data_IF_666092000436
#
_entry.id   IF_666092000436
#
_cell.length_a   1.000
_cell.length_b   1.000
_cell.length_c   1.000
_cell.angle_alpha   90.00
_cell.angle_beta   90.00
_cell.angle_gamma   90.00
#
_symmetry.space_group_name_H-M   'P 1'
#
loop_
_entity.id
_entity.type
_entity.pdbx_description
1 polymer ?
#
# COMPACT_ATOMS: atom_id res chain seq x y z
N UNK A 1 -3.32 -34.36 -24.16
CA UNK A 1 -2.60 -33.61 -22.86
C UNK A 1 -1.38 -32.81 -23.21
N UNK A 2 -2.12 -31.58 -22.51
CA UNK A 2 -1.05 -30.47 -22.56
C UNK A 2 0.36 -30.56 -21.74
N UNK A 3 1.18 -30.52 -22.13
CA UNK A 3 2.45 -30.59 -21.73
C UNK A 3 2.84 -29.64 -20.28
N UNK A 4 3.18 -29.00 -19.21
CA UNK A 4 3.28 -28.30 -18.40
C UNK A 4 4.08 -26.87 -18.87
N UNK A 5 3.24 -26.11 -19.08
CA UNK A 5 4.19 -24.76 -19.20
C UNK A 5 3.95 -23.91 -17.56
N UNK A 6 4.72 -24.87 -16.86
CA UNK A 6 5.29 -24.47 -15.09
C UNK A 6 5.74 -22.73 -15.59
N UNK A 7 5.27 -21.97 -14.90
CA UNK A 7 5.50 -20.42 -14.87
C UNK A 7 6.99 -20.91 -14.75
N UNK A 8 7.69 -20.29 -15.35
CA UNK A 8 9.28 -19.99 -15.07
C UNK A 8 8.97 -19.10 -13.68
N UNK A 9 9.52 -19.41 -12.18
CA UNK A 9 9.97 -18.39 -11.71
C UNK A 9 10.87 -17.55 -12.21
N UNK A 10 10.31 -16.45 -12.17
CA UNK A 10 10.95 -15.14 -12.72
C UNK A 10 12.32 -15.36 -11.08
N UNK A 11 13.44 -15.36 -11.75
CA UNK A 11 14.77 -15.31 -10.37
C UNK A 11 14.38 -14.11 -9.58
N UNK A 12 14.11 -14.38 -8.03
CA UNK A 12 14.38 -13.36 -7.02
C UNK A 12 15.30 -12.74 -6.80
N UNK A 13 15.85 -11.16 -6.62
CA UNK A 13 16.85 -10.74 -6.47
C UNK A 13 17.04 -10.74 -4.92
N UNK A 14 16.29 -10.18 -4.08
CA UNK A 14 16.38 -10.59 -2.74
C UNK A 14 16.64 -12.21 -2.28
N UNK A 15 17.56 -11.94 -1.68
CA UNK A 15 18.07 -13.44 -0.58
C UNK A 15 16.71 -14.10 -0.39
N UNK A 16 17.11 -15.62 -0.33
CA UNK A 16 15.84 -16.18 -0.48
C UNK A 16 15.79 -16.22 0.73
N UNK A 17 16.37 -16.77 1.62
CA UNK A 17 16.49 -16.51 3.49
C UNK A 17 15.40 -15.57 3.87
N UNK A 18 15.22 -14.29 3.37
CA UNK A 18 14.30 -13.08 3.64
C UNK A 18 12.69 -13.09 3.41
N UNK A 19 12.89 -14.01 2.17
CA UNK A 19 11.53 -14.26 1.71
C UNK A 19 11.11 -15.47 2.30
N UNK A 20 11.64 -16.41 3.26
CA UNK A 20 11.37 -17.03 3.81
C UNK A 20 10.98 -16.47 5.28
N UNK A 21 11.71 -15.39 5.88
CA UNK A 21 11.36 -14.64 6.97
C UNK A 21 10.01 -14.26 6.65
N UNK A 22 9.85 -13.49 5.66
CA UNK A 22 8.30 -12.91 5.27
C UNK A 22 7.20 -13.76 5.06
N UNK A 23 7.64 -15.30 4.89
CA UNK A 23 7.08 -16.48 4.52
C UNK A 23 6.31 -16.55 5.64
N UNK A 24 7.22 -16.90 6.63
CA UNK A 24 6.78 -17.27 8.27
C UNK A 24 6.20 -16.32 8.84
N UNK A 25 6.13 -15.04 8.73
CA UNK A 25 5.40 -14.11 9.46
C UNK A 25 4.19 -14.08 8.78
N UNK A 26 3.72 -14.30 7.37
CA UNK A 26 2.67 -14.26 6.89
C UNK A 26 1.82 -15.52 7.28
N UNK A 27 1.90 -16.98 7.50
CA UNK A 27 1.62 -17.39 8.05
C UNK A 27 1.73 -17.61 9.65
N UNK A 28 2.11 -16.71 10.35
CA UNK A 28 1.96 -16.42 11.59
C UNK A 28 0.53 -15.50 11.33
N UNK A 29 0.44 -14.22 10.52
CA UNK A 29 -0.37 -13.79 10.45
C UNK A 29 -1.93 -14.18 10.38
N UNK A 30 -1.69 -15.59 8.96
CA UNK A 30 -2.84 -16.34 8.61
C UNK A 30 -3.23 -17.26 10.11
N UNK A 31 -2.28 -17.73 10.81
CA UNK A 31 -2.88 -18.41 12.56
C UNK A 31 -3.24 -17.47 13.32
N UNK A 32 -2.98 -16.09 13.34
CA UNK A 32 -3.28 -15.20 14.38
C UNK A 32 -5.19 -15.06 13.72
N UNK A 33 -5.41 -14.23 12.44
CA UNK A 33 -6.42 -13.45 11.97
C UNK A 33 -7.02 -14.54 11.29
N UNK A 34 -7.11 -15.53 10.99
CA UNK A 34 -7.69 -15.99 9.55
C UNK A 34 -6.86 -15.64 8.06
N UNK A 35 -7.77 -15.94 6.87
CA UNK A 35 -7.72 -15.97 5.81
C UNK A 35 -8.51 -14.46 5.69
N UNK A 36 -7.60 -13.62 4.58
CA UNK A 36 -8.57 -12.17 4.42
C UNK A 36 -9.71 -12.27 3.75
N UNK A 37 -10.50 -13.36 3.46
CA UNK A 37 -11.60 -13.76 2.87
C UNK A 37 -12.46 -13.78 4.47
N UNK A 38 -12.33 -14.80 5.47
CA UNK A 38 -12.61 -14.97 6.74
C UNK A 38 -12.86 -13.35 7.48
N UNK A 39 -11.61 -12.19 7.35
CA UNK A 39 -12.19 -11.21 8.03
C UNK A 39 -12.75 -10.29 7.33
N UNK A 40 -12.84 -10.57 6.10
CA UNK A 40 -14.10 -9.50 5.09
C UNK A 40 -15.39 -10.09 6.18
N UNK A 41 -15.51 -11.40 5.93
CA UNK A 41 -17.03 -11.95 6.34
C UNK A 41 -17.40 -11.55 7.24
N UNK A 42 -16.56 -11.18 8.31
CA UNK A 42 -17.04 -10.77 9.32
C UNK A 42 -17.54 -9.06 9.59
N UNK A 43 -17.54 -8.58 8.48
CA UNK A 43 -17.45 -7.16 8.07
C UNK A 43 -17.30 -6.26 8.93
N UNK A 44 -17.50 -6.16 10.28
CA UNK A 44 -16.80 -5.22 11.30
C UNK A 44 -15.92 -6.22 12.73
N UNK A 45 -15.62 -4.95 12.91
CA UNK A 45 -14.32 -5.49 14.26
C UNK A 45 -14.89 -4.92 15.18
N UNK A 46 -14.18 -5.47 16.42
CA UNK A 46 -14.47 -4.59 17.62
C UNK A 46 -13.08 -3.88 17.99
N UNK A 47 -12.75 -2.65 18.54
CA UNK A 47 -11.93 -1.38 18.30
C UNK A 47 -10.15 -2.26 18.57
N UNK A 48 -10.19 -3.12 19.62
CA UNK A 48 -8.96 -3.67 19.93
C UNK A 48 -8.61 -4.62 19.10
N UNK A 49 -9.34 -5.61 18.44
CA UNK A 49 -9.14 -6.63 17.14
C UNK A 49 -8.56 -6.00 15.67
N UNK A 50 -9.39 -4.84 15.17
CA UNK A 50 -9.13 -4.07 14.00
C UNK A 50 -7.81 -3.62 14.68
N UNK A 51 -7.45 -2.58 15.83
CA UNK A 51 -6.14 -2.16 15.77
C UNK A 51 -4.99 -3.21 15.47
N UNK A 52 -5.15 -4.19 16.26
CA UNK A 52 -4.02 -5.13 16.26
C UNK A 52 -3.75 -5.79 14.96
N UNK A 53 -4.53 -6.59 14.32
CA UNK A 53 -4.50 -6.90 12.87
C UNK A 53 -4.35 -5.47 12.13
N UNK A 54 -4.64 -4.18 12.07
CA UNK A 54 -3.73 -3.17 11.61
C UNK A 54 -2.58 -2.81 12.07
N UNK A 55 -1.83 -2.90 13.03
CA UNK A 55 -0.87 -2.95 13.59
C UNK A 55 0.33 -4.47 12.85
N UNK A 56 -0.23 -5.71 13.12
CA UNK A 56 0.39 -6.86 12.48
C UNK A 56 0.27 -6.37 10.72
N UNK A 57 -0.42 -5.88 10.01
CA UNK A 57 -0.54 -5.63 8.78
C UNK A 57 0.65 -4.41 8.21
N UNK A 58 0.32 -3.22 9.43
CA UNK A 58 1.75 -2.26 9.13
C UNK A 58 2.96 -2.77 8.80
N UNK A 59 3.23 -3.93 9.90
CA UNK A 59 4.49 -4.54 9.98
C UNK A 59 5.09 -5.51 9.03
N UNK A 60 3.68 -6.55 8.22
CA UNK A 60 3.88 -7.06 7.34
C UNK A 60 4.10 -6.09 5.92
N UNK A 61 3.61 -5.05 5.61
CA UNK A 61 3.87 -4.07 4.95
C UNK A 61 5.07 -3.45 4.45
N UNK A 62 5.57 -2.93 6.04
CA UNK A 62 7.16 -2.71 5.81
C UNK A 62 8.44 -3.76 5.53
N UNK A 63 8.01 -4.41 5.94
CA UNK A 63 9.00 -5.71 5.37
C UNK A 63 8.66 -6.17 3.95
N UNK A 64 7.69 -5.94 3.55
CA UNK A 64 7.41 -6.65 1.96
C UNK A 64 7.83 -5.66 1.16
N UNK A 65 7.69 -3.59 1.62
CA UNK A 65 8.22 -2.85 1.05
C UNK A 65 10.44 -2.94 1.33
N UNK A 66 10.39 -3.34 1.95
CA UNK A 66 12.36 -3.77 2.00
C UNK A 66 12.72 -4.54 1.03
N UNK A 67 11.71 -5.53 0.79
CA UNK A 67 12.14 -6.89 -0.20
C UNK A 67 11.55 -6.48 -1.68
N UNK A 68 10.85 -5.51 -2.10
CA UNK A 68 10.10 -4.74 -2.97
C UNK A 68 11.44 -3.62 -3.34
N UNK A 69 12.39 -3.23 -2.55
CA UNK A 69 13.14 -2.55 -2.91
C UNK A 69 14.30 -2.92 -3.46
N UNK A 70 14.99 -4.20 -2.62
CA UNK A 70 16.14 -5.13 -3.28
C UNK A 70 15.83 -5.48 -4.53
N UNK A 71 14.31 -6.04 -4.70
CA UNK A 71 14.21 -6.65 -5.78
C UNK A 71 14.14 -5.43 -6.86
N UNK A 72 13.89 -4.00 -6.76
CA UNK A 72 13.17 -3.02 -7.79
C UNK A 72 14.83 -2.78 -8.00
N UNK A 73 16.08 -3.14 -7.72
CA UNK A 73 17.24 -2.50 -7.71
C UNK A 73 17.69 -3.18 -9.04
N UNK A 74 17.07 -4.54 -9.41
CA UNK A 74 17.87 -5.54 -10.14
C UNK A 74 17.17 -5.06 -11.81
N UNK A 75 16.03 -3.92 -11.43
CA UNK A 75 15.62 -3.25 -12.58
C UNK A 75 16.62 -2.29 -12.87
N UNK A 76 16.62 -2.49 -14.82
CA UNK A 76 17.71 -1.11 -15.24
C UNK A 76 16.81 -0.03 -15.19
N UNK A 77 17.62 1.20 -14.74
CA UNK A 77 17.07 2.55 -15.10
C UNK A 77 16.38 2.87 -16.30
N UNK A 78 15.35 3.12 -16.60
CA UNK A 78 14.44 2.82 -18.08
C UNK A 78 16.07 4.07 -18.78
N UNK A 79 16.43 3.66 -19.59
CA UNK A 79 16.67 4.51 -20.73
C UNK A 79 16.00 5.46 -21.59
N UNK A 80 15.78 6.71 -20.71
CA UNK A 80 14.42 7.68 -21.45
C UNK A 80 15.16 8.64 -22.06
N UNK A 81 16.64 8.53 -22.40
CA UNK A 81 17.06 9.63 -22.83
C UNK A 81 17.58 9.45 -25.00
N UNK A 82 17.12 8.11 -25.15
CA UNK A 82 17.63 8.28 -26.77
C UNK A 82 16.66 7.58 -28.18
N UNK A 83 15.21 7.12 -27.36
CA UNK A 83 14.30 6.92 -27.93
C UNK A 83 12.82 7.45 -28.03
N UNK A 84 12.55 7.97 -27.18
CA UNK A 84 11.54 8.95 -27.37
C UNK A 84 11.39 9.66 -28.76
N UNK A 85 10.44 9.60 -29.58
CA UNK A 85 10.98 10.16 -30.58
C UNK A 85 10.45 11.91 -30.41
N UNK A 86 11.87 12.69 -31.07
CA UNK A 86 11.51 14.05 -31.04
C UNK A 86 10.21 14.45 -31.42
N UNK A 87 9.35 14.85 -30.16
CA UNK A 87 7.93 15.36 -30.61
C UNK A 87 8.16 16.35 -31.25
N UNK A 88 7.56 15.95 -33.05
CA UNK A 88 7.50 16.67 -33.98
C UNK A 88 6.69 18.13 -33.42
N UNK A 89 7.11 19.06 -33.48
CA UNK A 89 6.83 20.05 -32.92
C UNK A 89 5.42 20.48 -34.09
N UNK A 90 4.50 20.49 -33.22
CA UNK A 90 2.73 20.20 -33.68
C UNK A 90 1.93 19.64 -32.79
N UNK A 91 1.60 18.63 -32.54
CA UNK A 91 0.96 17.69 -31.96
C UNK A 91 0.42 18.01 -30.71
N UNK A 92 -0.88 18.37 -30.79
CA UNK A 92 -1.50 18.79 -29.64
C UNK A 92 -0.88 17.54 -28.38
N UNK A 93 -0.92 18.26 -27.22
CA UNK A 93 -0.41 17.45 -25.77
C UNK A 93 -1.58 16.98 -25.29
N UNK A 94 -3.02 16.49 -25.94
CA UNK A 94 -3.96 16.15 -25.78
C UNK A 94 -3.62 14.46 -25.38
N UNK A 95 -3.49 13.68 -24.61
CA UNK A 95 -3.93 12.30 -24.10
C UNK A 95 -5.40 12.20 -23.92
N UNK A 96 -6.26 11.93 -24.96
CA UNK A 96 -7.60 11.88 -24.80
C UNK A 96 -7.93 11.12 -23.65
N UNK A 97 -8.71 11.65 -22.87
CA UNK A 97 -9.36 11.59 -21.65
C UNK A 97 -9.42 10.29 -22.09
N UNK A 98 -8.94 9.75 -21.51
CA UNK A 98 -9.56 7.98 -21.36
C UNK A 98 -10.80 7.85 -20.80
N UNK A 99 -12.27 7.61 -21.68
CA UNK A 99 -13.28 7.71 -21.08
C UNK A 99 -12.86 6.35 -19.95
N UNK A 100 -13.36 6.85 -18.88
CA UNK A 100 -13.16 5.09 -17.91
C UNK A 100 -14.69 4.95 -17.84
N UNK A 101 -15.19 3.83 -18.28
CA UNK A 101 -16.64 2.95 -18.22
C UNK A 101 -16.37 2.66 -16.35
N UNK A 102 -17.33 3.12 -15.83
CA UNK A 102 -18.12 3.00 -14.38
C UNK A 102 -18.44 1.32 -14.34
N UNK A 103 -17.45 0.65 -14.35
CA UNK A 103 -17.89 -0.55 -14.19
C UNK A 103 -18.53 -0.57 -12.53
N UNK A 104 -19.98 -0.75 -12.39
CA UNK A 104 -20.13 -1.16 -10.63
C UNK A 104 -19.10 -2.40 -10.03
N UNK A 105 -18.17 -2.51 -9.40
CA UNK A 105 -17.80 -3.15 -8.54
C UNK A 105 -18.41 -3.94 -7.47
N UNK A 106 -19.32 -4.78 -7.70
CA UNK A 106 -19.68 -5.85 -6.52
C UNK A 106 -18.55 -6.26 -5.90
N UNK A 107 -18.45 -6.40 -4.51
CA UNK A 107 -17.68 -7.23 -3.61
C UNK A 107 -17.59 -8.45 -2.99
N UNK A 108 -17.25 -9.33 -4.08
CA UNK A 108 -17.78 -10.81 -3.60
C UNK A 108 -16.29 -11.32 -2.55
N UNK A 109 -16.89 -11.66 -1.66
CA UNK A 109 -15.91 -11.84 -0.41
C UNK A 109 -15.49 -13.42 -0.74
N UNK A 110 -16.16 -14.04 -1.42
CA UNK A 110 -15.53 -15.40 -1.82
C UNK A 110 -14.61 -15.29 -3.00
N UNK A 111 -14.44 -14.19 -3.66
CA UNK A 111 -13.49 -14.48 -4.78
C UNK A 111 -12.16 -13.33 -4.45
N UNK A 112 -11.53 -14.02 -3.20
CA UNK A 112 -10.50 -12.29 -3.34
C UNK A 112 -9.32 -11.95 -4.28
N UNK A 113 -9.43 -13.08 -5.33
CA UNK A 113 -8.65 -12.79 -6.65
C UNK A 113 -8.87 -11.67 -7.22
N UNK A 114 -10.06 -11.28 -7.01
CA UNK A 114 -11.23 -10.42 -8.19
C UNK A 114 -11.03 -8.99 -7.46
N UNK A 115 -10.52 -9.31 -6.32
CA UNK A 115 -10.66 -7.47 -5.45
C UNK A 115 -9.91 -6.57 -5.62
N UNK A 116 -10.16 -5.24 -6.07
CA UNK A 116 -9.24 -4.43 -6.44
C UNK A 116 -8.06 -3.94 -5.58
N UNK A 117 -7.32 -4.81 -5.29
CA UNK A 117 -6.26 -4.24 -3.71
C UNK A 117 -5.23 -3.79 -4.70
N UNK A 118 -4.79 -2.74 -3.84
CA UNK A 118 -3.38 -1.81 -4.24
C UNK A 118 -2.33 -1.88 -3.03
N UNK A 119 -1.14 -2.45 -3.10
CA UNK A 119 -0.02 -2.44 -2.21
C UNK A 119 0.36 -0.82 -2.53
N UNK A 120 0.38 -0.02 -1.70
CA UNK A 120 0.98 1.40 -1.06
C UNK A 120 2.28 1.01 -0.74
N UNK A 121 3.24 0.94 -2.05
CA UNK A 121 4.84 1.60 -1.22
C UNK A 121 5.37 2.40 -0.59
N UNK A 122 4.65 3.83 -0.95
CA UNK A 122 4.57 5.19 -0.77
C UNK A 122 3.76 5.66 0.21
N UNK A 123 3.85 5.79 1.25
CA UNK A 123 2.74 6.54 2.29
C UNK A 123 2.19 7.41 1.33
N UNK A 124 1.00 7.59 0.76
CA UNK A 124 0.10 9.05 0.39
C UNK A 124 0.30 9.78 1.43
N UNK A 125 1.37 10.87 0.40
CA UNK A 125 1.42 12.08 1.82
C UNK A 125 0.04 12.09 2.21
N UNK A 126 0.22 12.14 3.97
CA UNK A 126 -1.28 12.31 4.63
C UNK A 126 -2.18 13.14 3.36
N UNK A 127 -3.20 12.96 2.95
CA UNK A 127 -3.61 13.84 1.73
C UNK A 127 -3.84 14.96 2.51
N UNK A 128 -3.53 15.80 1.93
CA UNK A 128 -3.49 17.24 2.79
C UNK A 128 -4.65 17.25 2.87
N UNK A 129 -5.45 18.13 4.42
CA UNK A 129 -6.87 18.67 4.44
C UNK A 129 -6.73 19.72 3.61
N UNK A 130 -6.26 19.82 2.32
CA UNK A 130 -6.56 19.42 1.18
C UNK A 130 -7.96 20.01 0.71
N UNK A 131 -7.88 21.44 0.96
CA UNK A 131 -9.21 22.35 0.56
C UNK A 131 -10.78 21.29 0.81
N UNK A 132 -11.09 21.47 2.11
CA UNK A 132 -12.09 22.46 2.71
C UNK A 132 -11.46 23.51 2.65
N UNK A 133 -11.96 24.24 1.29
CA UNK A 133 -11.03 25.96 1.14
C UNK A 133 -12.00 26.01 2.15
N UNK A 134 -10.59 27.32 2.98
CA UNK A 134 -11.64 28.36 3.61
C UNK A 134 -12.70 28.88 2.48
N UNK A 135 -13.78 28.09 2.37
CA UNK A 135 -15.42 28.88 2.21
C UNK A 135 -15.09 30.15 2.32
N UNK A 136 -14.85 31.40 1.48
CA UNK A 136 -14.27 32.55 2.39
C UNK A 136 -15.53 32.54 3.35
N UNK A 137 -15.05 33.33 4.03
CA UNK A 137 -15.94 34.47 5.09
C UNK A 137 -16.24 35.35 4.52
N UNK A 138 -17.45 35.04 3.56
CA UNK A 138 -18.16 35.64 3.03
C UNK A 138 -18.93 36.00 4.44
N UNK A 139 -19.17 37.28 5.17
CA UNK A 139 -19.44 37.84 6.23
C UNK A 139 -20.76 38.17 5.40
N UNK A 140 -22.27 37.50 5.81
CA UNK A 140 -22.92 37.67 5.77
C UNK A 140 -23.71 37.44 7.06
N UNK A 141 -23.97 38.47 7.53
CA UNK A 141 -24.89 38.61 9.15
C UNK A 141 -26.30 37.43 8.82
N UNK A 142 -25.82 36.86 9.18
CA UNK A 142 -27.11 35.45 9.51
C UNK A 142 -27.69 35.79 10.55
N UNK A 143 -28.82 36.41 10.87
CA UNK A 143 -30.00 36.42 11.91
C UNK A 143 -29.72 35.39 12.89
N UNK A 144 -29.86 35.74 13.96
CA UNK A 144 -29.73 34.74 15.32
C UNK A 144 -31.23 33.89 15.08
N UNK A 145 -30.92 32.73 14.84
CA UNK A 145 -31.83 31.45 14.61
C UNK A 145 -31.66 30.64 16.06
N UNK A 146 -32.68 31.61 16.72
CA UNK A 146 -33.05 30.57 18.17
C UNK A 146 -33.68 29.42 18.20
N UNK A 147 -33.47 28.44 17.68
CA UNK A 147 -34.30 27.15 17.44
C UNK A 147 -33.61 26.04 16.66
N UNK A 148 -32.91 25.10 17.87
CA UNK A 148 -32.61 23.96 18.05
C UNK A 148 -31.87 23.31 18.93
N UNK A 149 -32.35 22.90 20.01
CA UNK A 149 -31.02 22.36 21.23
C UNK A 149 -30.73 21.18 20.71
N UNK A 150 -29.80 20.69 20.09
CA UNK A 150 -28.91 19.88 19.70
C UNK A 150 -28.17 19.72 20.99
N UNK A 151 -29.09 18.67 22.04
CA UNK A 151 -29.04 17.92 23.10
C UNK A 151 -27.33 17.50 22.90
N UNK A 152 -26.35 17.90 23.11
CA UNK A 152 -24.60 16.71 23.19
C UNK A 152 -25.29 15.94 23.91
N UNK A 153 -24.64 14.89 23.15
CA UNK A 153 -24.91 13.55 23.83
C UNK A 153 -24.36 13.88 25.14
N UNK A 154 -24.39 13.84 26.32
CA UNK A 154 -23.94 13.77 26.93
C UNK A 154 -22.91 12.35 27.51
N UNK A 155 -21.38 12.36 27.83
CA UNK A 155 -21.47 11.53 28.64
C UNK A 155 -21.34 9.92 28.77
N UNK A 156 -20.47 8.86 28.24
CA UNK A 156 -19.96 7.89 29.35
C UNK A 156 -20.35 6.62 29.22
N UNK A 157 -21.23 6.33 27.84
CA UNK A 157 -21.29 5.15 26.99
C UNK A 157 -19.80 4.70 26.39
N UNK A 158 -18.90 3.80 26.77
CA UNK A 158 -18.08 3.30 25.77
C UNK A 158 -18.73 2.38 24.61
N UNK A 159 -19.63 2.99 24.05
CA UNK A 159 -20.34 2.11 22.89
C UNK A 159 -19.70 1.69 22.14
N UNK A 160 -19.43 0.04 22.09
CA UNK A 160 -18.54 -0.72 21.23
C UNK A 160 -18.55 0.04 20.16
N UNK A 161 -17.49 0.41 19.41
CA UNK A 161 -17.45 1.00 18.18
C UNK A 161 -16.62 -0.07 17.14
N UNK A 162 -17.73 -0.80 16.33
CA UNK A 162 -17.42 -1.02 15.12
C UNK A 162 -16.98 -0.47 14.11
N UNK A 163 -15.60 -1.33 13.85
CA UNK A 163 -14.92 -0.81 12.45
C UNK A 163 -15.05 -1.58 11.32
N UNK A 164 -15.22 -0.89 10.48
CA UNK A 164 -15.16 -1.48 9.40
C UNK A 164 -13.80 -2.97 9.16
N UNK A 165 -14.12 -3.87 8.71
CA UNK A 165 -13.19 -5.32 8.77
C UNK A 165 -12.43 -5.12 7.52
N UNK A 166 -12.95 -4.54 6.52
CA UNK A 166 -12.63 -4.65 5.09
C UNK A 166 -11.68 -4.11 4.80
N UNK A 167 -11.02 -2.33 5.03
CA UNK A 167 -10.10 -1.93 4.70
C UNK A 167 -8.78 -2.96 4.95
N UNK A 168 -8.87 -3.88 5.86
CA UNK A 168 -8.23 -4.36 6.68
C UNK A 168 -7.72 -6.05 5.56
N UNK A 169 -9.21 -6.74 5.35
CA UNK A 169 -8.91 -7.49 4.36
C UNK A 169 -8.27 -7.00 3.07
N UNK A 170 -8.67 -5.76 2.40
CA UNK A 170 -8.65 -5.59 1.04
C UNK A 170 -6.47 -5.50 1.47
N UNK A 171 -6.17 -4.77 2.57
CA UNK A 171 -4.89 -4.83 2.54
C UNK A 171 -3.74 -6.02 3.02
N UNK A 172 -4.44 -6.99 3.51
CA UNK A 172 -3.83 -8.45 3.72
C UNK A 172 -4.10 -9.22 2.18
N UNK A 173 -5.20 -8.91 1.61
CA UNK A 173 -4.84 -9.51 0.30
C UNK A 173 -3.61 -9.17 -0.35
N UNK A 174 -3.60 -7.38 -0.19
CA UNK A 174 -2.55 -7.01 -1.08
C UNK A 174 -1.33 -7.47 -0.90
N UNK A 175 -1.04 -7.94 0.53
CA UNK A 175 0.37 -8.51 0.74
C UNK A 175 0.54 -10.17 0.55
N UNK A 176 -0.44 -11.04 0.67
CA UNK A 176 -0.34 -12.46 -0.47
C UNK A 176 -0.16 -12.02 -1.90
N UNK A 177 -0.39 -10.88 -2.38
CA UNK A 177 -0.19 -10.37 -4.05
C UNK A 177 0.93 -10.71 -4.33
N UNK A 178 1.60 -9.69 -3.15
CA UNK A 178 3.27 -8.77 -3.59
C UNK A 178 3.59 -10.16 -3.36
N UNK A 179 3.74 -10.69 -1.83
CA UNK A 179 4.69 -12.53 -1.62
C UNK A 179 4.46 -13.14 -2.76
N UNK A 180 3.57 -13.24 -3.47
CA UNK A 180 3.65 -14.16 -4.47
C UNK A 180 3.87 -13.92 -5.87
N UNK A 181 3.71 -12.53 -6.44
CA UNK A 181 4.12 -12.34 -7.57
C UNK A 181 4.73 -11.36 -7.24
N UNK A 182 5.88 -10.79 -6.51
CA UNK A 182 6.50 -9.59 -6.43
C UNK A 182 6.74 -7.96 -7.90
N UNK A 183 7.35 -9.04 -8.89
CA UNK A 183 8.04 -8.54 -9.96
C UNK A 183 7.16 -7.13 -10.58
N UNK A 184 5.60 -7.17 -10.83
CA UNK A 184 5.11 -5.82 -10.99
C UNK A 184 5.47 -4.87 -10.02
N UNK A 185 5.17 -5.43 -8.65
CA UNK A 185 5.37 -4.64 -7.91
C UNK A 185 6.60 -3.88 -7.62
N UNK A 186 8.16 -4.13 -8.04
CA UNK A 186 9.10 -4.14 -7.79
C UNK A 186 9.29 -2.94 -9.32
N UNK A 187 9.09 -3.73 -10.03
CA UNK A 187 8.50 -2.65 -11.79
C UNK A 187 8.59 -1.62 -11.59
N UNK A 188 7.06 -1.90 -10.97
CA UNK A 188 6.62 -0.47 -10.68
C UNK A 188 7.28 0.78 -9.49
N UNK A 189 7.84 0.07 -8.67
CA UNK A 189 9.11 1.01 -7.18
C UNK A 189 10.10 1.44 -8.16
N UNK A 190 10.59 0.44 -8.90
CA UNK A 190 12.04 0.71 -9.70
C UNK A 190 11.77 2.13 -10.10
N UNK A 191 10.72 2.20 -11.28
CA UNK A 191 10.35 3.20 -11.97
C UNK A 191 10.14 4.68 -11.27
N UNK A 192 9.62 4.25 -10.25
CA UNK A 192 9.19 5.55 -9.26
C UNK A 192 10.17 6.07 -8.45
N UNK A 193 11.10 4.97 -8.22
CA UNK A 193 12.00 5.80 -7.68
C UNK A 193 13.56 6.68 -8.39
N UNK A 194 13.36 5.67 -9.56
CA UNK A 194 14.14 6.75 -10.83
C UNK A 194 13.68 8.06 -11.11
N UNK A 195 12.33 8.42 -10.87
CA UNK A 195 11.62 9.60 -11.24
C UNK A 195 12.18 10.47 -10.41
N UNK A 196 11.51 9.80 -8.61
CA UNK A 196 12.32 10.39 -7.45
C UNK A 196 12.47 9.74 -6.27
N UNK A 197 14.07 9.47 -6.46
CA UNK A 197 15.04 8.74 -5.36
C UNK A 197 14.79 9.30 -4.02
N UNK A 198 14.15 10.69 -3.47
CA UNK A 198 13.98 11.03 -2.31
C UNK A 198 13.20 10.34 -1.47
N UNK A 199 12.16 9.84 -2.61
CA UNK A 199 11.21 8.77 -1.62
C UNK A 199 11.29 7.41 -1.10
N UNK A 200 12.65 7.00 -1.47
CA UNK A 200 13.38 5.77 -0.81
C UNK A 200 13.03 5.48 0.89
N UNK A 201 13.53 7.02 1.71
CA UNK A 201 13.01 7.17 3.27
C UNK A 201 11.48 6.89 3.63
N UNK A 202 10.58 7.32 2.35
CA UNK A 202 9.40 6.64 3.21
C UNK A 202 8.82 5.21 2.64
N UNK A 203 9.67 4.96 2.00
CA UNK A 203 9.59 3.14 1.72
C UNK A 203 10.25 2.34 2.69
N UNK A 204 11.80 3.05 3.50
CA UNK A 204 12.06 2.62 4.57
C UNK A 204 11.69 2.82 6.00
N UNK A 205 10.36 3.74 6.00
CA UNK A 205 10.03 3.99 7.45
C UNK A 205 9.42 2.89 7.94
N UNK A 206 9.95 2.43 9.21
CA UNK A 206 9.36 1.46 9.98
C UNK A 206 8.17 1.85 10.77
N UNK A 207 7.14 1.39 10.73
CA UNK A 207 6.36 1.18 12.07
C UNK A 207 7.07 0.67 13.36
N UNK A 208 7.52 1.04 14.72
CA UNK A 208 7.81 1.38 15.97
C UNK A 208 7.93 -0.21 16.72
N UNK A 209 6.30 -0.62 16.31
CA UNK A 209 6.38 -2.31 16.68
C UNK A 209 7.28 -3.29 15.80
N UNK A 210 7.22 -3.24 14.71
CA UNK A 210 8.20 -4.18 13.41
C UNK A 210 9.41 -5.20 14.33
N UNK A 211 9.85 -3.66 14.64
CA UNK A 211 11.63 -4.24 15.48
C UNK A 211 11.35 -5.35 16.54
N UNK A 212 10.19 -5.51 17.27
CA UNK A 212 9.62 -6.59 17.80
C UNK A 212 8.91 -7.70 17.55
N UNK A 213 8.46 -8.11 16.39
CA UNK A 213 7.49 -8.71 15.38
C UNK A 213 8.36 -9.53 14.83
N UNK A 214 9.13 -8.96 14.23
CA UNK A 214 9.79 -9.33 12.53
C UNK A 214 11.43 -10.07 12.76
N UNK A 215 11.54 -10.94 13.31
CA UNK A 215 12.73 -11.30 13.23
C UNK A 215 13.76 -11.15 11.65
N UNK A 216 15.31 -10.42 12.82
CA UNK A 216 16.20 -9.78 11.41
C UNK A 216 15.71 -8.49 11.03
N UNK A 217 14.62 -7.92 11.00
CA UNK A 217 14.12 -6.68 11.05
C UNK A 217 15.21 -5.50 10.25
N UNK A 218 16.14 -5.52 11.44
CA UNK A 218 17.72 -4.74 11.37
C UNK A 218 18.02 -5.00 9.86
N UNK A 219 18.08 -6.97 9.76
CA UNK A 219 18.81 -7.06 8.85
C UNK A 219 18.91 -6.52 7.34
N UNK A 220 16.86 -6.86 7.49
CA UNK A 220 16.53 -6.50 5.99
C UNK A 220 16.53 -4.93 5.54
N UNK A 221 16.48 -4.17 6.57
CA UNK A 221 16.93 -2.80 6.52
C UNK A 221 18.02 -2.03 5.93
N UNK A 222 19.05 -2.67 6.52
CA UNK A 222 20.68 -2.86 6.32
C UNK A 222 20.65 -2.85 4.97
N UNK A 223 19.69 -4.49 4.68
CA UNK A 223 20.66 -4.63 3.20
C UNK A 223 19.55 -3.86 2.18
N UNK A 224 18.12 -3.22 2.51
CA UNK A 224 17.81 -2.43 1.46
C UNK A 224 18.25 -1.37 1.16
N UNK A 225 18.79 -0.94 2.20
CA UNK A 225 19.47 0.39 2.23
C UNK A 225 20.58 0.20 1.46
N UNK A 226 21.60 -0.58 1.36
CA UNK A 226 22.80 -0.93 0.76
C UNK A 226 22.55 -1.29 -1.00
N UNK A 227 21.59 -1.86 -0.87
CA UNK A 227 21.34 -2.00 -2.06
C UNK A 227 20.69 -0.76 -3.41
N UNK A 228 20.60 0.43 -2.45
CA UNK A 228 20.18 1.84 -3.02
C UNK A 228 21.25 3.01 -2.67
N UNK A 229 22.16 2.77 -2.00
CA UNK A 229 23.18 3.78 -1.96
C UNK A 229 24.03 3.86 -2.76
N UNK A 230 24.38 2.96 -3.44
CA UNK A 230 25.31 3.44 -5.03
C UNK A 230 24.67 4.79 -5.60
N UNK A 231 22.82 4.74 -6.13
CA UNK A 231 22.28 5.43 -6.87
C UNK A 231 21.94 6.93 -5.60
N UNK A 232 22.57 7.13 -4.22
CA UNK A 232 22.24 8.24 -4.18
C UNK A 232 23.54 8.98 -4.05
N UNK A 233 25.06 8.67 -4.17
CA UNK A 233 26.08 9.31 -4.35
C UNK A 233 26.20 10.26 -5.69
N UNK A 234 25.67 9.90 -6.53
CA UNK A 234 25.79 10.74 -8.06
C UNK A 234 24.84 11.74 -8.26
N UNK A 235 24.30 12.20 -7.39
CA UNK A 235 23.35 13.37 -7.56
C UNK A 235 23.53 14.62 -6.65
#
# INVERSE_FOLDING_TARGET
MSADDAPSSTPRAAPIALWRVAGAFLHTLHGLFGAPEDVAADHTLLRKAHAQLAQWLRCAEAMLRRLLLIEAQAYAKPNTRFTAPKRSEGGPLLHTSRQRERKLCYFDADKPEAWRVSFRVFSSSPAGSGGSAKRSEAKGQVAPSVAFGSSSPARGGDKKRFYSAWPLAERYEALLRVFNDPAPYARRLARRLHATPHRIVEALRAPPEAVHRIDCFDAMTHQAESAWSPHFSSA
#
